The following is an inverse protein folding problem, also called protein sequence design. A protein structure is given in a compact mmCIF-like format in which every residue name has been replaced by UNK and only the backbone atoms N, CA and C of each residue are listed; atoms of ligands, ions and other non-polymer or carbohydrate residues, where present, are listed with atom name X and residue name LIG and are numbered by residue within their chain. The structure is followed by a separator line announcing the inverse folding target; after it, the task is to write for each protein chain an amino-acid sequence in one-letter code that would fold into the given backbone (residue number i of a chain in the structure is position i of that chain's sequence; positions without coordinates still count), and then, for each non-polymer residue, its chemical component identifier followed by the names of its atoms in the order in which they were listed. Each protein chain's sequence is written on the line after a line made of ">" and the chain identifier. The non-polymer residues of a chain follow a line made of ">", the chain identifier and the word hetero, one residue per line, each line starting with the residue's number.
data_IF_042172623912
#
_entry.id   IF_042172623912
#
_cell.length_a   1.000
_cell.length_b   1.000
_cell.length_c   1.000
_cell.angle_alpha   90.00
_cell.angle_beta   90.00
_cell.angle_gamma   90.00
#
_symmetry.space_group_name_H-M   'P 1'
#
loop_
_entity.id
_entity.type
_entity.pdbx_description
1 polymer ?
#
# COMPACT_ATOMS: atom_id res chain seq x y z
N UNK A 1 -7.75 -7.02 16.83
CA UNK A 1 -6.73 -5.70 16.76
C UNK A 1 -6.17 -5.74 15.56
N UNK A 2 -5.90 -4.54 15.48
CA UNK A 2 -5.20 -4.32 13.85
C UNK A 2 -4.24 -3.33 14.70
N UNK A 3 -2.38 -3.47 14.00
CA UNK A 3 -1.81 -2.50 14.27
C UNK A 3 -1.53 -1.64 13.37
N UNK A 4 -1.38 -0.62 13.08
CA UNK A 4 -0.81 0.57 12.18
C UNK A 4 0.26 0.45 12.46
N UNK A 5 1.48 0.15 11.94
CA UNK A 5 2.94 0.43 11.96
C UNK A 5 3.60 1.83 12.20
N UNK A 6 4.02 2.72 12.94
CA UNK A 6 4.46 3.87 13.34
C UNK A 6 5.70 4.08 12.71
N UNK A 7 6.28 4.46 11.70
CA UNK A 7 7.73 3.96 11.10
C UNK A 7 7.77 5.35 11.06
N UNK A 8 7.23 6.66 11.58
CA UNK A 8 7.65 8.52 11.41
C UNK A 8 7.37 8.60 9.38
N UNK A 9 6.64 7.68 8.97
CA UNK A 9 6.01 8.05 7.41
C UNK A 9 4.70 8.07 7.06
N UNK A 10 4.51 9.21 7.63
CA UNK A 10 3.69 10.31 7.02
C UNK A 10 2.12 10.17 7.80
N UNK A 11 1.21 10.58 7.01
CA UNK A 11 -0.27 11.10 7.96
C UNK A 11 -1.09 9.78 8.23
N UNK A 12 -0.75 9.23 9.50
CA UNK A 12 -1.96 7.97 10.18
C UNK A 12 -3.30 8.34 10.41
N UNK A 13 -3.50 9.52 10.39
CA UNK A 13 -4.78 10.68 11.20
C UNK A 13 -5.66 9.33 9.75
N UNK A 14 -5.33 9.97 8.71
CA UNK A 14 -6.59 9.50 7.38
C UNK A 14 -6.94 7.76 7.85
N UNK A 15 -5.88 6.96 7.89
CA UNK A 15 -5.94 5.64 8.18
C UNK A 15 -7.08 5.26 9.61
N UNK A 16 -6.58 5.91 10.21
CA UNK A 16 -6.97 6.10 11.83
C UNK A 16 -8.67 6.27 11.48
N UNK A 17 -9.05 7.53 10.77
CA UNK A 17 -10.57 8.02 10.78
C UNK A 17 -11.06 6.62 9.85
N UNK A 18 -10.47 6.55 8.90
CA UNK A 18 -11.33 4.74 7.88
C UNK A 18 -11.42 3.92 8.73
N UNK A 19 -10.10 3.56 9.72
CA UNK A 19 -10.44 1.90 10.73
C UNK A 19 -11.77 2.34 11.57
N UNK A 20 -12.19 3.94 12.37
CA UNK A 20 -12.83 4.53 13.38
C UNK A 20 -14.56 4.41 12.60
N UNK A 21 -14.36 5.27 11.44
CA UNK A 21 -15.94 4.86 10.50
C UNK A 21 -16.36 2.88 10.55
N UNK A 22 -15.19 2.35 10.46
CA UNK A 22 -15.85 0.89 10.12
C UNK A 22 -15.72 0.31 11.53
N UNK A 23 -15.66 0.69 12.65
CA UNK A 23 -16.05 0.46 13.99
C UNK A 23 -14.81 -0.50 14.40
N UNK A 24 -13.47 -0.64 13.77
CA UNK A 24 -12.05 -1.24 13.90
C UNK A 24 -11.40 -1.35 14.98
N UNK A 25 -10.95 -1.96 16.23
CA UNK A 25 -10.28 -1.53 17.16
C UNK A 25 -8.33 -1.89 16.45
N UNK A 26 -8.43 -0.34 16.66
CA UNK A 26 -6.92 -0.70 16.23
C UNK A 26 -5.88 -0.04 17.31
N UNK A 27 -4.59 -0.13 17.03
CA UNK A 27 -3.50 0.74 17.55
C UNK A 27 -2.33 0.97 16.45
N UNK A 28 -1.86 2.65 16.94
CA UNK A 28 -0.47 2.56 16.61
C UNK A 28 0.85 2.57 16.65
N UNK A 29 1.75 1.87 16.54
CA UNK A 29 2.58 1.27 17.26
C UNK A 29 4.04 0.99 16.39
N UNK A 30 5.07 1.07 17.30
CA UNK A 30 6.24 0.52 16.61
C UNK A 30 6.90 -0.53 17.04
N UNK A 31 5.92 -0.85 17.98
CA UNK A 31 6.80 -2.59 18.82
C UNK A 31 6.34 -3.47 18.35
N UNK A 32 7.85 -4.28 18.25
CA UNK A 32 7.49 -5.77 17.40
C UNK A 32 6.55 -6.82 17.81
N UNK A 33 6.71 -6.65 18.86
CA UNK A 33 5.41 -7.74 19.89
C UNK A 33 4.24 -7.16 19.47
N UNK A 34 3.95 -6.40 20.05
CA UNK A 34 2.58 -5.74 19.30
C UNK A 34 1.61 -5.61 17.87
N UNK A 35 2.98 -5.58 17.28
CA UNK A 35 2.97 -5.99 15.63
C UNK A 35 2.43 -7.29 15.32
N UNK A 36 3.46 -8.37 16.02
CA UNK A 36 3.69 -9.81 15.59
C UNK A 36 2.08 -10.13 16.27
N UNK A 37 1.61 -9.86 17.29
CA UNK A 37 0.13 -10.06 17.87
C UNK A 37 -1.22 -9.97 17.37
N UNK A 38 -0.96 -8.78 16.46
CA UNK A 38 -2.00 -8.25 16.04
C UNK A 38 -2.57 -9.44 14.83
N UNK A 39 -4.04 -9.27 14.72
CA UNK A 39 -4.63 -9.84 13.82
C UNK A 39 -4.85 -9.62 12.48
N UNK A 40 -4.26 -8.55 11.90
CA UNK A 40 -3.71 -7.77 11.11
C UNK A 40 -3.24 -6.45 11.25
N UNK A 41 -2.08 -5.97 10.40
CA UNK A 41 -1.33 -5.44 10.18
C UNK A 41 -1.31 -4.06 8.80
N UNK A 42 -1.40 -3.14 9.56
CA UNK A 42 -1.68 -1.68 8.19
C UNK A 42 0.15 -1.11 8.27
N UNK A 43 0.48 -1.20 6.72
CA UNK A 43 1.77 -0.38 6.74
C UNK A 43 1.60 0.94 6.08
N UNK A 44 1.21 2.29 6.35
CA UNK A 44 0.65 3.07 5.41
C UNK A 44 1.98 3.76 5.41
N UNK A 45 2.06 4.32 4.17
CA UNK A 45 3.42 5.04 3.60
C UNK A 45 3.56 6.48 2.94
N UNK A 46 3.77 7.88 2.97
CA UNK A 46 4.25 8.63 2.31
C UNK A 46 5.27 9.15 2.05
N UNK A 47 5.85 10.02 0.90
CA UNK A 47 7.13 10.31 0.91
C UNK A 47 7.90 9.84 0.02
N UNK A 48 9.04 9.49 0.64
CA UNK A 48 10.40 8.84 -0.31
C UNK A 48 10.40 7.53 0.46
N UNK A 49 10.49 6.27 -0.54
CA UNK A 49 11.04 4.85 -0.84
C UNK A 49 12.37 5.17 0.30
N UNK A 50 13.32 5.55 -0.36
CA UNK A 50 14.17 5.40 0.70
C UNK A 50 14.82 5.83 2.29
N UNK A 51 13.69 6.89 2.23
CA UNK A 51 13.88 7.38 3.87
C UNK A 51 13.13 6.31 4.45
N UNK A 52 11.80 5.65 3.86
CA UNK A 52 10.77 4.87 4.67
C UNK A 52 11.37 3.53 5.18
N UNK A 53 12.64 3.13 3.92
CA UNK A 53 13.37 1.67 4.82
C UNK A 53 14.45 2.15 5.02
N UNK A 54 15.17 3.11 5.62
CA UNK A 54 15.82 3.51 6.57
C UNK A 54 15.31 3.67 7.52
N UNK A 55 13.98 4.35 7.83
CA UNK A 55 12.88 4.22 9.15
C UNK A 55 12.73 3.07 9.46
N UNK A 56 12.33 2.06 8.42
CA UNK A 56 12.29 0.63 9.10
C UNK A 56 13.24 0.13 9.77
N UNK A 57 14.46 0.21 9.10
CA UNK A 57 15.74 -0.15 9.76
C UNK A 57 16.03 -0.22 10.95
N UNK A 58 16.17 1.52 11.35
CA UNK A 58 16.14 2.34 12.46
C UNK A 58 15.15 1.69 13.46
N UNK A 59 14.21 1.47 13.43
CA UNK A 59 13.26 0.31 14.13
C UNK A 59 13.24 -1.14 14.02
N UNK A 60 13.98 -1.27 13.83
CA UNK A 60 14.37 -2.96 13.24
C UNK A 60 12.75 -3.53 12.94
N UNK A 61 12.13 -2.91 12.48
CA UNK A 61 10.68 -3.65 11.75
C UNK A 61 10.97 -4.02 10.02
N UNK A 62 12.34 -4.23 9.69
CA UNK A 62 12.56 -5.37 8.16
C UNK A 62 12.29 -6.93 8.76
N UNK A 63 12.94 -7.54 9.45
CA UNK A 63 12.44 -8.73 9.79
C UNK A 63 11.50 -9.07 10.37
N UNK A 64 10.86 -7.77 11.36
CA UNK A 64 9.32 -8.17 12.05
C UNK A 64 8.56 -8.34 10.66
N UNK A 65 8.57 -7.56 9.55
CA UNK A 65 7.56 -7.09 8.86
C UNK A 65 7.43 -8.70 8.03
N UNK A 66 8.34 -8.54 7.37
CA UNK A 66 8.89 -9.92 6.65
C UNK A 66 8.15 -11.75 7.10
N UNK A 67 8.44 -11.59 8.56
CA UNK A 67 8.47 -12.58 8.98
C UNK A 67 6.45 -12.74 9.43
N UNK A 68 5.76 -12.01 9.52
CA UNK A 68 4.48 -11.85 9.30
C UNK A 68 3.63 -13.15 8.54
N UNK A 69 2.65 -13.58 9.66
CA UNK A 69 1.71 -14.60 8.83
C UNK A 69 0.27 -14.18 8.91
N UNK A 70 -0.16 -12.95 9.58
CA UNK A 70 -1.45 -12.54 9.28
C UNK A 70 -1.32 -11.60 8.14
N UNK A 71 -2.74 -11.24 7.57
CA UNK A 71 -2.68 -10.05 6.55
C UNK A 71 -2.12 -8.97 6.82
N UNK A 72 -1.24 -8.08 6.06
CA UNK A 72 -0.53 -7.03 6.27
C UNK A 72 -1.07 -6.23 5.25
N UNK A 73 -1.44 -5.28 5.04
CA UNK A 73 -2.15 -4.09 3.45
C UNK A 73 -0.77 -3.16 3.88
N UNK A 74 0.24 -2.85 2.92
CA UNK A 74 0.64 -1.73 2.64
C UNK A 74 -0.13 -0.75 1.75
N UNK A 75 0.50 0.78 2.21
CA UNK A 75 -0.57 1.38 1.10
C UNK A 75 0.55 2.50 0.80
N UNK A 76 0.44 2.99 -0.78
CA UNK A 76 1.45 3.71 -1.42
C UNK A 76 2.75 3.28 -1.10
N UNK A 77 3.77 4.19 -0.70
CA UNK A 77 4.99 3.84 0.02
C UNK A 77 5.18 2.56 0.78
N UNK A 78 4.05 2.47 1.54
CA UNK A 78 3.93 1.28 2.45
C UNK A 78 4.14 0.36 1.39
N UNK A 79 3.43 0.02 0.14
CA UNK A 79 3.28 -1.28 -0.97
C UNK A 79 4.67 -1.19 -1.20
N UNK A 80 5.11 -0.13 -1.91
CA UNK A 80 6.24 0.08 -2.58
C UNK A 80 7.73 -0.07 -1.86
N UNK A 81 7.55 -0.56 -0.34
CA UNK A 81 9.04 -0.68 -0.02
C UNK A 81 8.74 -2.39 0.28
N UNK A 82 7.68 -2.32 0.27
CA UNK A 82 7.54 -4.17 0.34
C UNK A 82 7.81 -4.80 -1.18
N UNK A 83 8.13 -4.18 -2.14
CA UNK A 83 8.38 -4.40 -3.40
C UNK A 83 9.87 -4.58 -3.46
N UNK A 84 10.65 -5.04 -4.66
CA UNK A 84 12.05 -5.41 -4.07
C UNK A 84 12.97 -4.49 -4.48
N UNK A 85 12.93 -3.42 -4.99
CA UNK A 85 13.79 -2.55 -5.72
C UNK A 85 12.63 -1.23 -5.42
N UNK A 86 13.32 0.05 -5.20
CA UNK A 86 12.54 1.61 -5.97
C UNK A 86 13.62 2.27 -6.66
N UNK A 87 13.37 2.62 -7.50
CA UNK A 87 14.12 3.83 -8.26
C UNK A 87 13.98 5.14 -7.44
N UNK A 88 13.24 5.20 -7.04
CA UNK A 88 13.04 6.33 -5.72
C UNK A 88 14.41 6.74 -4.74
N UNK A 89 15.60 7.06 -4.74
CA UNK A 89 16.67 6.71 -3.54
C UNK A 89 17.45 5.82 -4.36
N UNK A 90 17.24 4.80 -5.53
CA UNK A 90 17.89 3.46 -6.07
C UNK A 90 17.64 2.51 -4.55
N UNK A 91 16.24 2.78 -3.90
CA UNK A 91 16.49 1.72 -2.40
C UNK A 91 16.47 0.27 -2.89
N UNK A 92 16.42 -0.57 -1.74
CA UNK A 92 16.73 -1.68 -1.86
C UNK A 92 15.95 -2.07 -1.14
N UNK A 93 14.26 -2.72 -1.06
CA UNK A 93 13.46 -2.50 0.00
C UNK A 93 13.37 -4.28 0.45
N UNK A 94 12.41 -4.41 1.07
CA UNK A 94 11.74 -5.74 1.28
C UNK A 94 11.23 -6.92 0.69
N UNK A 95 11.78 -6.58 -0.55
CA UNK A 95 11.14 -7.77 -1.21
C UNK A 95 9.85 -8.86 -1.44
N UNK A 96 9.13 -8.56 -0.37
CA UNK A 96 7.99 -9.19 -0.54
C UNK A 96 7.48 -9.89 -1.95
N UNK A 97 7.15 -8.54 -2.42
CA UNK A 97 6.56 -8.59 -3.60
C UNK A 97 7.40 -8.59 -5.22
N UNK A 98 7.61 -9.56 -5.84
CA UNK A 98 8.52 -9.75 -6.92
C UNK A 98 8.24 -8.35 -7.83
N UNK A 99 8.16 -7.15 -7.86
CA UNK A 99 8.35 -5.93 -8.52
C UNK A 99 9.19 -5.02 -8.16
N UNK A 100 9.51 -4.05 -9.30
CA UNK A 100 10.26 -3.00 -9.24
C UNK A 100 9.52 -1.79 -9.39
N UNK A 101 9.76 -0.54 -8.57
CA UNK A 101 9.04 0.27 -8.60
C UNK A 101 9.87 1.20 -9.18
N UNK A 102 9.15 1.66 -10.43
CA UNK A 102 9.48 3.27 -11.57
C UNK A 102 9.37 4.36 -11.31
N UNK A 103 9.74 5.39 -11.79
CA UNK A 103 9.72 6.57 -11.79
C UNK A 103 8.67 6.66 -13.10
N UNK A 104 7.61 7.54 -12.77
CA UNK A 104 7.23 7.71 -14.16
C UNK A 104 7.52 8.89 -14.93
N UNK A 105 7.65 8.68 -16.22
CA UNK A 105 7.78 9.94 -17.44
C UNK A 105 6.78 10.83 -17.74
N UNK A 106 7.23 12.05 -17.62
CA UNK A 106 6.24 12.96 -17.81
C UNK A 106 5.88 13.51 -19.29
N UNK A 107 4.73 13.14 -20.19
CA UNK A 107 4.17 13.65 -21.23
C UNK A 107 3.77 14.78 -21.53
N UNK A 108 3.51 15.22 -22.64
CA UNK A 108 2.18 16.60 -22.89
C UNK A 108 0.77 15.93 -22.15
N UNK A 109 0.47 15.14 -22.37
CA UNK A 109 -0.83 14.84 -21.65
C UNK A 109 -0.97 13.66 -20.26
N UNK A 110 0.10 13.76 -19.97
CA UNK A 110 0.30 13.10 -18.58
C UNK A 110 1.29 13.65 -17.30
N UNK A 111 0.92 14.45 -16.44
CA UNK A 111 1.53 15.36 -15.68
C UNK A 111 2.27 14.17 -14.22
N UNK A 112 3.28 14.06 -13.89
CA UNK A 112 4.07 14.10 -12.93
C UNK A 112 3.87 15.01 -11.17
N UNK A 113 3.68 14.68 -10.46
CA UNK A 113 3.18 13.19 -10.16
C UNK A 113 2.04 12.94 -10.38
N UNK A 114 1.21 11.25 -10.71
CA UNK A 114 0.01 11.06 -10.75
C UNK A 114 -0.94 11.33 -9.40
N UNK A 115 -1.61 12.63 -9.95
CA UNK A 115 -2.00 13.05 -8.50
C UNK A 115 -3.92 13.31 -9.13
N UNK A 116 -4.55 12.79 -8.00
CA UNK A 116 -6.35 12.90 -8.40
C UNK A 116 -6.92 11.31 -8.79
N UNK A 117 -7.96 11.22 -9.29
CA UNK A 117 -8.93 10.06 -9.32
C UNK A 117 -8.50 9.27 -10.45
N UNK A 118 -8.28 8.55 -10.38
CA UNK A 118 -8.62 7.21 -11.62
C UNK A 118 -8.84 5.74 -11.47
N UNK A 119 -9.44 5.48 -12.27
CA UNK A 119 -10.17 3.61 -12.10
C UNK A 119 -9.10 2.79 -11.98
N UNK A 120 -9.37 1.76 -11.24
CA UNK A 120 -8.93 0.16 -11.12
C UNK A 120 -9.90 -0.74 -12.01
N UNK A 121 -8.76 -1.74 -12.86
CA UNK A 121 -9.53 -2.35 -13.65
C UNK A 121 -8.56 -4.11 -13.40
N UNK A 122 -8.62 -5.15 -14.40
CA UNK A 122 -7.99 -5.93 -14.00
C UNK A 122 -8.19 -6.61 -12.75
N UNK A 123 -9.54 -6.64 -11.74
CA UNK A 123 -9.11 -6.78 -10.77
C UNK A 123 -9.52 -8.60 -9.93
N UNK A 124 -8.49 -9.15 -9.45
CA UNK A 124 -8.51 -10.32 -8.80
C UNK A 124 -7.63 -10.27 -7.38
N UNK A 125 -8.84 -11.05 -6.64
CA UNK A 125 -8.38 -11.18 -5.05
C UNK A 125 -9.76 -10.81 -4.35
N UNK A 126 -10.15 -11.24 -3.22
CA UNK A 126 -11.12 -11.38 -2.02
C UNK A 126 -10.72 -9.69 -1.65
N UNK A 127 -9.65 -8.32 -1.86
CA UNK A 127 -9.73 -7.77 -1.41
C UNK A 127 -10.70 -6.97 -2.11
N UNK A 128 -11.00 -6.73 -3.52
CA UNK A 128 -11.73 -6.36 -4.42
C UNK A 128 -13.46 -6.68 -4.58
N UNK A 129 -13.50 -7.90 -3.35
CA UNK A 129 -14.70 -8.25 -3.34
C UNK A 129 -16.09 -7.44 -3.34
N UNK A 130 -16.93 -7.64 -4.60
CA UNK A 130 -18.05 -6.39 -4.64
C UNK A 130 -17.64 -4.75 -5.23
N UNK A 131 -16.54 -4.89 -5.53
CA UNK A 131 -15.90 -3.92 -6.15
C UNK A 131 -15.53 -3.86 -7.74
N UNK A 132 -16.47 -3.16 -8.53
CA UNK A 132 -16.15 -3.72 -10.20
C UNK A 132 -14.92 -3.16 -10.88
N UNK A 133 -14.55 -3.24 -11.88
CA UNK A 133 -13.84 -2.53 -13.06
C UNK A 133 -14.17 -1.17 -13.16
N UNK A 134 -13.31 -0.20 -13.42
CA UNK A 134 -13.51 1.27 -13.98
C UNK A 134 -14.06 2.01 -12.51
N UNK A 135 -14.43 1.61 -11.14
CA UNK A 135 -14.74 2.22 -10.17
C UNK A 135 -13.20 3.19 -9.62
N UNK A 136 -13.62 4.21 -9.44
CA UNK A 136 -12.09 5.18 -9.05
C UNK A 136 -11.86 5.66 -7.68
N UNK A 137 -10.62 5.39 -7.71
CA UNK A 137 -10.29 5.61 -6.69
C UNK A 137 -8.48 6.89 -6.21
N UNK A 138 -8.57 6.99 -5.07
CA UNK A 138 -7.55 8.60 -5.27
C UNK A 138 -5.63 8.30 -4.87
N UNK A 139 -5.60 8.59 -5.69
CA UNK A 139 -3.38 8.61 -5.86
C UNK A 139 -3.11 9.95 -5.98
N UNK A 140 -1.87 9.81 -5.45
CA UNK A 140 -0.64 10.70 -5.21
C UNK A 140 0.71 10.01 -5.45
N UNK A 141 1.40 9.87 -6.48
CA UNK A 141 2.42 9.60 -6.66
C UNK A 141 3.29 9.66 -7.73
N UNK A 142 4.53 9.64 -8.11
CA UNK A 142 5.66 9.91 -8.97
C UNK A 142 6.25 8.88 -9.50
N UNK A 143 6.00 7.41 -8.59
CA UNK A 143 6.52 6.05 -8.59
C UNK A 143 5.14 4.93 -9.04
N UNK A 144 6.32 4.00 -9.39
CA UNK A 144 5.10 3.64 -9.44
C UNK A 144 5.58 1.80 -9.59
N UNK A 145 4.86 0.30 -9.22
CA UNK A 145 5.31 -0.82 -9.25
C UNK A 145 4.64 -1.40 -10.93
N UNK A 146 6.29 -1.81 -11.73
CA UNK A 146 5.59 -2.31 -12.86
C UNK A 146 4.15 -3.50 -12.93
N UNK A 147 3.66 -3.97 -13.88
CA UNK A 147 3.25 -5.35 -13.66
C UNK A 147 4.27 -6.27 -13.68
N UNK A 148 3.32 -7.19 -12.70
CA UNK A 148 4.13 -7.93 -12.65
C UNK A 148 3.08 -9.78 -12.36
N UNK A 149 4.02 -10.93 -11.63
CA UNK A 149 3.04 -12.03 -11.48
C UNK A 149 1.97 -11.64 -10.09
N UNK A 150 2.30 -10.83 -9.49
CA UNK A 150 1.64 -10.73 -8.14
C UNK A 150 0.41 -9.25 -8.34
N UNK A 151 0.44 -8.71 -9.36
CA UNK A 151 -0.22 -8.02 -9.80
C UNK A 151 -2.20 -8.46 -9.54
N UNK A 152 -2.45 -7.29 -8.91
CA UNK A 152 -4.11 -8.37 -8.35
C UNK A 152 -5.27 -6.80 -8.70
N UNK A 153 -4.58 -5.82 -9.15
CA UNK A 153 -5.60 -4.80 -10.23
C UNK A 153 -4.29 -3.72 -10.88
N UNK A 154 -4.70 -3.36 -11.43
CA UNK A 154 -3.91 -2.60 -12.86
C UNK A 154 -4.87 -0.83 -13.20
N UNK A 155 -3.86 -0.06 -12.65
CA UNK A 155 -4.45 1.90 -13.43
C UNK A 155 -3.18 2.07 -14.69
N UNK A 156 -3.82 2.48 -15.58
CA UNK A 156 -2.99 3.76 -16.37
C UNK A 156 -3.42 4.67 -16.46
N UNK A 157 -1.54 5.09 -16.31
CA UNK A 157 -1.22 6.88 -16.38
C UNK A 157 -0.49 6.85 -17.17
N UNK A 158 -0.33 7.51 -18.75
CA UNK A 158 0.66 7.00 -19.62
C UNK A 158 0.89 5.31 -19.83
N UNK A 159 1.51 4.91 -18.78
CA UNK A 159 1.93 3.70 -18.80
C UNK A 159 0.72 2.76 -17.60
N UNK A 160 0.45 1.15 -18.19
CA UNK A 160 0.04 0.57 -17.38
C UNK A 160 0.52 -0.03 -16.17
N UNK A 161 0.20 0.49 -14.93
CA UNK A 161 0.69 0.03 -13.62
C UNK A 161 0.11 -0.69 -12.83
N UNK A 162 0.84 -1.45 -11.99
CA UNK A 162 0.25 -2.18 -10.75
C UNK A 162 -0.52 -1.39 -9.57
N UNK A 163 -1.95 -0.98 -9.49
CA UNK A 163 -2.65 -0.27 -8.20
C UNK A 163 -2.84 -1.23 -7.22
N UNK A 164 -2.82 -2.63 -7.24
CA UNK A 164 -2.67 -3.45 -5.99
C UNK A 164 -1.97 -4.50 -6.55
N UNK A 165 -1.22 -5.03 -5.40
CA UNK A 165 -0.16 -6.26 -5.57
C UNK A 165 -0.88 -7.21 -4.64
N UNK A 166 -0.44 -8.74 -4.82
CA UNK A 166 -0.86 -9.71 -3.51
C UNK A 166 0.27 -10.87 -3.82
N UNK A 167 1.12 -11.03 -2.52
CA UNK A 167 2.16 -12.26 -2.55
C UNK A 167 2.07 -12.83 -1.19
N UNK A 168 0.74 -13.88 -0.64
CA UNK A 168 0.53 -15.07 0.42
C UNK A 168 -0.19 -13.81 0.88
N UNK A 169 -0.01 -13.42 2.59
CA UNK A 169 -0.78 -12.66 3.22
C UNK A 169 -0.79 -11.81 2.87
N UNK A 170 0.67 -10.91 2.11
CA UNK A 170 0.55 -9.12 2.08
C UNK A 170 -0.08 -8.99 1.12
N UNK A 171 -0.86 -7.94 1.04
CA UNK A 171 -1.40 -6.94 0.39
C UNK A 171 -0.85 -5.64 -0.03
N UNK A 172 -0.68 -5.12 -1.16
CA UNK A 172 -0.34 -3.25 -1.51
C UNK A 172 -1.44 -3.23 -2.11
N UNK A 173 -1.78 -1.43 -1.89
CA UNK A 173 -2.46 -0.87 -2.93
C UNK A 173 -1.83 0.67 -2.96
N UNK A 174 -1.33 1.13 -4.56
CA UNK A 174 -0.79 2.20 -4.96
C UNK A 174 -1.43 3.37 -4.51
N UNK A 175 -2.83 3.21 -4.93
CA UNK A 175 -4.00 3.83 -4.42
C UNK A 175 -4.18 4.37 -3.15
N UNK A 176 -4.34 5.32 -2.46
CA UNK A 176 -4.81 5.26 -1.08
C UNK A 176 -6.30 4.80 -0.40
N UNK A 177 -6.90 3.68 -0.21
CA UNK A 177 -8.36 3.59 -0.09
C UNK A 177 -9.04 4.52 1.19
N UNK A 178 -7.91 4.34 1.97
CA UNK A 178 -8.29 5.83 3.49
C UNK A 178 -8.79 7.10 2.59
N UNK A 179 -8.82 6.97 1.19
CA UNK A 179 -8.88 8.92 0.89
C UNK A 179 -9.80 8.23 -0.79
N UNK A 180 -10.10 6.80 -0.41
CA UNK A 180 -10.88 6.85 -1.89
C UNK A 180 -12.44 6.51 -1.77
N UNK A 181 -13.04 7.61 -0.44
CA UNK A 181 -14.37 7.49 -0.51
C UNK A 181 -15.05 5.54 -0.25
N UNK A 182 -16.16 5.84 -1.05
CA UNK A 182 -17.09 4.12 -0.32
C UNK A 182 -16.20 3.08 -0.87
N UNK A 183 -15.71 3.47 -1.96
CA UNK A 183 -14.97 2.48 -2.70
C UNK A 183 -13.88 2.04 -2.05
N UNK A 184 -12.85 2.34 -1.39
CA UNK A 184 -11.95 2.62 -0.75
C UNK A 184 -12.43 2.05 0.95
N UNK A 185 -13.30 2.72 1.73
CA UNK A 185 -13.71 2.02 2.58
C UNK A 185 -14.27 0.71 2.30
N UNK A 186 -15.01 -0.19 1.25
CA UNK A 186 -15.62 -1.04 1.10
C UNK A 186 -13.98 -2.09 0.97
N UNK A 187 -12.58 -1.45 -0.08
CA UNK A 187 -11.86 -2.13 -0.05
C UNK A 187 -10.67 -2.39 1.91
N UNK A 188 -10.55 -1.38 2.62
CA UNK A 188 -10.70 -1.76 3.96
C UNK A 188 -11.16 -2.90 4.55
N UNK A 189 -12.40 -2.23 4.49
CA UNK A 189 -13.60 -2.91 4.93
C UNK A 189 -13.33 -4.30 4.90
N UNK A 190 -12.78 -5.21 3.04
CA UNK A 190 -12.78 -6.50 2.64
C UNK A 190 -11.51 -7.05 3.50
N UNK A 191 -10.63 -5.93 3.21
CA UNK A 191 -9.19 -6.44 3.92
C UNK A 191 -9.52 -6.82 5.83
N UNK A 192 -10.36 -6.09 6.14
CA UNK A 192 -10.80 -6.65 7.59
C UNK A 192 -11.21 -8.13 7.60
N UNK A 193 -11.70 -8.26 6.67
CA UNK A 193 -12.64 -10.16 7.02
C UNK A 193 -11.41 -10.43 5.77
N UNK A 194 -10.39 -10.61 5.74
CA UNK A 194 -8.99 -11.98 4.82
C UNK A 194 -8.40 -12.51 6.29
#
# INVERSE_FOLDING_TARGET
>A
MIAIIDYKMGYLRSVENALKRLGAEFVVTADAEVIRRADRVLLPGVGNAAEAMENLRKADLVDVIRSLRRPVLGICVGMQVMCRHSEEGDAKCLGIFDAHVKRFVPTAEEKVPHMGWNSIGNLESKLFKDIKGGEMVYYVHSYYPYVCPDTIATTRHGVMFSAALKYENFYGTQFHPEKSGDVGERIIANFLKL
#
